data_IF_476048384763
#
_entry.id   IF_476048384763
#
_cell.length_a   1.000
_cell.length_b   1.000
_cell.length_c   1.000
_cell.angle_alpha   90.00
_cell.angle_beta   90.00
_cell.angle_gamma   90.00
#
_symmetry.space_group_name_H-M   'P 1'
#
loop_
_entity.id
_entity.type
_entity.pdbx_description
1 polymer ?
#
# COMPACT_ATOMS: atom_id res chain seq x y z
N UNK A 1 8.36 10.10 -9.99
CA UNK A 1 8.63 8.80 -9.61
C UNK A 1 7.75 8.27 -8.89
N UNK A 2 7.77 6.74 -8.95
CA UNK A 2 6.62 5.82 -8.43
C UNK A 2 6.97 5.17 -7.23
N UNK A 3 5.73 5.89 -6.09
CA UNK A 3 5.84 5.82 -5.08
C UNK A 3 5.08 4.49 -4.17
N UNK A 4 4.76 3.73 -3.31
CA UNK A 4 4.58 2.80 -2.49
C UNK A 4 3.29 3.99 -2.18
N UNK A 5 2.15 3.31 -2.07
CA UNK A 5 1.01 3.89 -1.33
C UNK A 5 1.42 3.22 0.55
N UNK A 6 2.03 2.35 0.81
CA UNK A 6 2.24 2.08 2.10
C UNK A 6 3.77 2.19 2.37
N UNK A 7 3.92 2.62 3.92
CA UNK A 7 4.74 3.47 4.44
C UNK A 7 5.06 3.42 5.98
N UNK A 8 5.57 3.45 6.96
CA UNK A 8 6.42 3.56 8.02
C UNK A 8 7.19 3.99 8.54
N UNK A 9 7.19 5.20 9.61
CA UNK A 9 8.43 5.75 10.06
C UNK A 9 7.99 5.88 11.75
N UNK A 10 8.51 5.08 12.64
CA UNK A 10 8.79 5.67 13.82
C UNK A 10 10.13 6.45 14.72
N UNK A 11 10.23 7.13 15.41
CA UNK A 11 11.07 7.95 15.95
C UNK A 11 10.73 8.65 17.26
N UNK A 12 11.76 8.58 18.22
CA UNK A 12 11.91 9.44 19.51
C UNK A 12 12.58 10.22 19.62
N UNK A 13 12.11 11.15 20.54
CA UNK A 13 12.72 12.64 20.09
C UNK A 13 12.66 12.97 22.15
N UNK A 14 13.71 13.37 22.38
CA UNK A 14 14.25 13.82 23.81
C UNK A 14 14.30 15.16 24.21
N UNK A 15 13.70 16.48 24.57
CA UNK A 15 13.95 17.77 25.17
C UNK A 15 14.16 17.69 26.66
N UNK A 16 14.55 18.56 27.20
CA UNK A 16 14.67 18.49 28.45
C UNK A 16 13.14 18.76 29.33
N UNK A 17 12.10 19.08 28.63
CA UNK A 17 11.10 19.15 29.86
C UNK A 17 9.81 18.15 28.76
N UNK A 18 10.31 17.23 27.85
CA UNK A 18 8.85 16.45 26.82
C UNK A 18 10.10 15.78 26.55
N UNK A 19 9.15 14.36 26.59
CA UNK A 19 9.68 12.74 25.74
C UNK A 19 8.92 12.61 24.90
N UNK A 20 8.89 12.68 23.47
CA UNK A 20 8.16 12.43 22.47
C UNK A 20 8.53 11.18 21.71
N UNK A 21 7.74 10.06 21.53
CA UNK A 21 7.49 8.79 20.10
C UNK A 21 6.30 9.12 19.21
N UNK A 22 6.98 9.54 18.34
CA UNK A 22 6.11 9.92 16.94
C UNK A 22 5.83 8.40 15.90
N UNK A 23 4.85 7.77 15.72
CA UNK A 23 4.87 6.61 14.81
C UNK A 23 3.75 7.32 13.86
N UNK A 24 4.41 6.76 12.76
CA UNK A 24 3.34 7.39 11.38
C UNK A 24 2.93 6.49 10.51
N UNK A 25 2.06 6.05 10.37
CA UNK A 25 2.15 4.44 9.30
C UNK A 25 0.92 5.24 8.37
N UNK A 26 1.44 4.92 6.76
CA UNK A 26 0.57 5.24 5.76
C UNK A 26 0.08 3.60 5.20
N UNK A 27 -1.04 3.66 4.37
CA UNK A 27 -1.90 2.42 3.90
C UNK A 27 -2.58 2.44 2.58
N UNK A 28 -2.87 1.45 2.78
CA UNK A 28 -3.48 1.49 1.01
C UNK A 28 -4.60 1.77 0.84
N UNK A 29 -5.55 2.88 0.63
CA UNK A 29 -6.88 3.41 0.81
C UNK A 29 -6.44 4.74 -0.21
N UNK A 30 -8.24 4.37 -0.92
CA UNK A 30 -8.46 5.61 -2.08
C UNK A 30 -8.47 6.63 -1.76
N UNK A 31 -8.99 7.19 -0.83
CA UNK A 31 -8.96 8.93 -0.07
C UNK A 31 -7.87 9.09 1.13
N UNK A 32 -7.39 10.39 0.86
CA UNK A 32 -7.26 10.92 2.29
C UNK A 32 -7.98 10.24 3.78
N UNK A 33 -7.75 9.90 4.75
CA UNK A 33 -7.92 9.16 5.79
C UNK A 33 -7.19 9.58 7.08
N UNK A 34 -7.48 10.12 7.80
CA UNK A 34 -6.83 10.33 8.94
C UNK A 34 -7.32 10.21 10.67
N UNK A 35 -6.62 9.30 10.82
CA UNK A 35 -6.58 8.47 11.96
C UNK A 35 -5.31 9.08 12.75
N UNK A 36 -5.60 9.87 14.18
CA UNK A 36 -4.77 10.30 15.24
C UNK A 36 -5.11 9.31 16.46
N UNK A 37 -4.35 9.05 16.88
CA UNK A 37 -4.27 8.83 18.50
C UNK A 37 -3.04 9.34 19.32
N UNK A 38 -3.53 9.27 20.57
CA UNK A 38 -1.92 10.05 21.37
C UNK A 38 -2.98 11.00 22.29
N UNK A 39 -2.15 12.01 22.51
CA UNK A 39 -2.26 12.99 23.95
C UNK A 39 -3.19 14.38 23.06
N UNK A 40 -4.11 14.59 23.29
CA UNK A 40 -4.95 15.85 22.75
C UNK A 40 -3.67 17.20 22.84
N UNK A 41 -3.39 17.57 21.31
CA UNK A 41 -2.55 18.62 21.01
C UNK A 41 -3.18 19.60 20.43
N UNK A 42 -4.40 19.57 20.49
CA UNK A 42 -5.10 20.81 19.94
C UNK A 42 -4.83 21.19 18.63
N UNK A 43 -4.58 22.46 18.27
CA UNK A 43 -4.50 22.67 16.57
C UNK A 43 -3.43 22.39 15.87
N UNK A 44 -2.25 21.81 17.03
CA UNK A 44 -1.89 21.21 15.80
C UNK A 44 -2.01 19.85 15.33
N UNK A 45 -3.25 19.30 15.89
CA UNK A 45 -3.44 18.14 15.10
C UNK A 45 -3.86 18.22 13.66
N UNK A 46 -4.58 19.07 13.26
CA UNK A 46 -4.95 19.75 12.32
C UNK A 46 -3.60 19.95 11.31
N UNK A 47 -2.68 20.69 12.01
CA UNK A 47 -1.53 21.45 10.88
C UNK A 47 -0.73 20.20 10.60
N UNK A 48 -0.90 18.90 11.45
CA UNK A 48 -0.35 17.88 11.17
C UNK A 48 -0.84 16.80 10.02
N UNK A 49 -2.34 17.07 10.06
CA UNK A 49 -3.36 16.66 9.13
C UNK A 49 -2.86 17.09 7.71
N UNK A 50 -2.79 18.76 7.75
CA UNK A 50 -2.74 19.20 6.30
C UNK A 50 -1.19 18.79 6.11
N UNK A 51 -0.32 18.82 6.72
CA UNK A 51 0.89 18.60 6.54
C UNK A 51 1.11 17.01 5.88
N UNK A 52 0.44 16.39 6.53
CA UNK A 52 0.56 14.88 5.27
C UNK A 52 -0.51 14.93 5.03
N UNK A 53 -1.42 15.48 4.60
CA UNK A 53 -2.21 15.71 2.92
C UNK A 53 -1.61 16.22 2.16
N UNK A 54 -0.77 17.45 2.10
CA UNK A 54 0.13 18.01 1.13
C UNK A 54 1.27 16.79 0.62
N UNK A 55 1.64 16.00 1.56
CA UNK A 55 2.67 14.64 1.17
C UNK A 55 2.38 13.73 0.62
N UNK A 56 1.39 12.84 1.13
CA UNK A 56 0.71 11.80 0.63
C UNK A 56 -0.10 11.71 0.47
N UNK A 57 -0.92 12.51 -0.29
CA UNK A 57 -1.81 12.89 -1.23
C UNK A 57 -2.98 11.86 -1.01
N UNK A 58 -2.88 10.52 -0.47
CA UNK A 58 -3.65 9.97 -0.03
C UNK A 58 -3.66 8.92 0.38
N UNK A 59 -4.40 7.82 0.91
CA UNK A 59 -4.18 6.40 1.79
C UNK A 59 -4.39 6.51 2.90
N UNK A 60 -5.04 5.69 3.60
CA UNK A 60 -5.23 5.99 5.58
C UNK A 60 -3.68 6.24 6.20
N UNK A 61 -4.01 7.57 6.98
CA UNK A 61 -2.78 8.02 7.54
C UNK A 61 -2.97 7.31 9.22
N UNK A 62 -1.87 6.68 9.89
CA UNK A 62 -2.72 6.67 11.11
C UNK A 62 -1.13 7.37 11.52
N UNK A 63 -1.64 7.97 12.73
CA UNK A 63 -0.60 8.60 13.33
C UNK A 63 -0.67 8.50 15.11
N UNK A 64 0.50 8.12 15.63
CA UNK A 64 0.61 7.91 17.40
C UNK A 64 1.43 8.49 17.68
N UNK A 65 0.86 9.29 18.71
CA UNK A 65 2.06 10.15 19.64
C UNK A 65 2.16 9.95 21.15
N UNK A 66 3.03 9.32 21.47
CA UNK A 66 3.20 9.43 23.22
C UNK A 66 4.15 9.83 23.79
N UNK A 67 3.46 11.16 24.48
CA UNK A 67 3.88 12.22 24.75
C UNK A 67 4.59 12.14 26.58
N UNK A 68 5.49 11.97 26.93
CA UNK A 68 5.75 11.79 28.71
C UNK A 68 6.19 13.35 29.13
N UNK A 69 6.15 14.17 29.90
CA UNK A 69 6.39 15.28 30.37
C UNK A 69 7.49 15.14 32.00
N UNK A 70 8.82 14.57 32.29
CA UNK A 70 9.40 14.40 33.00
C UNK A 70 9.41 15.07 33.71
N UNK A 71 9.72 16.74 33.21
CA UNK A 71 10.22 17.81 34.31
C UNK A 71 8.66 17.95 34.83
N UNK A 72 8.90 17.90 36.32
CA UNK A 72 7.72 18.53 37.17
C UNK A 72 6.88 20.20 36.75
N UNK A 73 8.33 20.95 36.45
CA UNK A 73 7.40 22.29 36.36
C UNK A 73 6.56 22.49 35.24
N UNK A 74 6.85 20.87 33.99
CA UNK A 74 5.40 21.16 32.93
C UNK A 74 3.88 20.83 33.78
N UNK A 75 3.82 20.69 35.16
CA UNK A 75 2.72 20.44 36.02
C UNK A 75 2.28 21.19 36.45
N UNK A 76 0.71 21.35 36.92
CA UNK A 76 0.16 22.91 37.82
C UNK A 76 -0.49 21.59 38.69
N UNK A 77 -0.38 22.03 39.71
CA UNK A 77 -0.98 21.41 41.34
C UNK A 77 -1.86 22.50 41.44
N UNK A 78 -2.69 21.96 41.54
CA UNK A 78 -4.43 22.82 42.39
C UNK A 78 -5.25 22.02 43.37
N UNK A 79 -4.96 22.48 44.37
CA UNK A 79 -5.79 22.52 45.80
C UNK A 79 -7.05 22.96 45.91
N UNK A 80 -8.77 22.05 45.83
CA UNK A 80 -9.75 22.53 46.21
C UNK A 80 -9.82 22.71 47.44
N UNK A 81 -9.44 24.15 47.93
CA UNK A 81 -9.75 24.31 49.06
C UNK A 81 -10.93 24.91 49.76
N UNK A 82 -12.14 25.31 48.51
CA UNK A 82 -13.02 24.98 49.29
C UNK A 82 -13.81 23.90 49.43
N UNK A 83 -13.62 22.94 48.66
CA UNK A 83 -13.98 21.63 49.59
C UNK A 83 -13.32 20.89 50.59
N UNK A 84 -12.22 21.29 50.56
CA UNK A 84 -11.09 20.93 52.17
C UNK A 84 -11.82 21.30 53.19
N UNK A 85 -12.33 23.04 53.24
CA UNK A 85 -12.93 23.70 53.89
C UNK A 85 -13.69 22.78 54.51
N UNK A 86 -14.92 22.65 53.43
CA UNK A 86 -15.85 21.81 53.74
C UNK A 86 -16.54 20.74 54.15
N UNK A 87 -15.25 19.93 53.99
CA UNK A 87 -14.87 18.72 54.49
C UNK A 87 -14.46 18.90 56.15
N UNK A 88 -13.13 19.62 56.11
CA UNK A 88 -12.93 20.04 57.56
C UNK A 88 -14.17 20.65 58.88
N UNK A 89 -15.27 21.40 58.02
CA UNK A 89 -16.32 21.91 58.90
C UNK A 89 -17.03 20.53 59.03
N UNK A 90 -17.31 19.65 58.21
CA UNK A 90 -18.04 18.42 58.04
C UNK A 90 -17.47 17.18 59.46
N UNK A 91 -16.41 17.30 59.18
CA UNK A 91 -15.43 16.39 60.00
C UNK A 91 -15.86 17.08 61.74
N UNK A 92 -15.58 18.13 62.08
CA UNK A 92 -15.98 18.52 63.37
C UNK A 92 -17.29 18.82 63.59
N UNK A 93 -18.33 18.55 62.60
CA UNK A 93 -19.74 19.04 63.26
C UNK A 93 -19.76 17.29 63.49
N UNK A 94 -19.09 16.69 62.71
CA UNK A 94 -19.13 14.70 63.26
C UNK A 94 -18.61 14.35 64.51
N UNK A 95 -17.06 14.93 64.92
CA UNK A 95 -16.48 14.83 65.93
C UNK A 95 -17.75 15.17 67.11
N UNK A 96 -17.89 16.32 66.83
CA UNK A 96 -19.19 17.27 68.29
C UNK A 96 -20.36 16.42 68.43
N UNK A 97 -21.04 15.52 67.32
CA UNK A 97 -22.09 14.59 67.15
C UNK A 97 -21.67 13.64 67.82
N UNK A 98 -20.01 12.76 67.73
CA UNK A 98 -20.23 11.35 68.21
C UNK A 98 -19.79 10.78 69.49
N UNK A 99 -19.01 12.86 70.09
CA UNK A 99 -18.18 12.66 71.20
C UNK A 99 -16.69 11.83 70.93
N UNK A 100 -16.16 11.90 69.30
CA UNK A 100 -14.64 11.30 69.78
C UNK A 100 -13.86 12.54 68.72
N UNK A 101 -12.55 12.42 68.72
CA UNK A 101 -12.04 12.73 67.84
C UNK A 101 -11.80 12.91 66.19
N UNK A 102 -12.58 12.62 65.25
CA UNK A 102 -11.83 12.62 64.18
C UNK A 102 -11.13 13.50 63.55
N UNK A 103 -9.60 12.67 63.34
CA UNK A 103 -8.51 13.72 62.16
C UNK A 103 -9.02 12.83 60.78
N UNK A 104 -8.51 14.01 60.22
CA UNK A 104 -8.14 13.63 58.99
C UNK A 104 -6.39 13.61 58.66
N UNK A 105 -5.88 12.89 58.02
CA UNK A 105 -4.37 12.80 57.78
C UNK A 105 -4.24 12.67 56.51
N UNK A 106 -3.02 13.59 56.54
CA UNK A 106 -2.44 14.49 54.53
C UNK A 106 -2.97 13.18 54.11
N UNK A 107 -2.47 12.00 54.19
CA UNK A 107 -2.69 10.54 53.06
C UNK A 107 -4.21 10.58 53.00
N UNK A 108 -4.86 10.39 53.36
CA UNK A 108 -6.54 10.74 53.61
C UNK A 108 -6.84 12.03 52.74
N UNK A 109 -6.41 12.66 52.69
CA UNK A 109 -6.66 14.20 52.08
C UNK A 109 -6.26 13.50 50.15
N UNK A 110 -5.39 13.42 50.08
CA UNK A 110 -4.70 12.83 48.45
C UNK A 110 -5.56 11.88 47.72
N UNK A 111 -6.28 11.23 49.12
CA UNK A 111 -7.34 10.05 48.21
C UNK A 111 -8.88 10.04 48.33
N UNK A 112 -9.11 11.80 48.72
CA UNK A 112 -10.05 12.40 48.16
C UNK A 112 -10.55 12.73 46.69
N UNK A 113 -11.59 11.91 45.66
CA UNK A 113 -11.41 12.85 44.18
C UNK A 113 -11.56 14.36 44.40
N UNK A 114 -11.09 15.07 43.50
CA UNK A 114 -11.72 16.39 43.06
C UNK A 114 -10.74 17.18 44.19
N UNK A 115 -9.79 16.87 45.12
CA UNK A 115 -9.20 17.71 46.35
C UNK A 115 -7.98 18.33 45.48
N UNK A 116 -7.10 17.55 45.12
CA UNK A 116 -5.78 17.79 44.08
C UNK A 116 -6.34 17.53 42.96
N UNK A 117 -5.81 18.19 41.99
CA UNK A 117 -5.94 18.14 40.58
C UNK A 117 -4.15 18.45 40.25
N UNK A 118 -3.97 17.13 39.41
CA UNK A 118 -2.55 17.68 38.60
C UNK A 118 -3.12 18.15 37.30
N UNK A 119 -2.67 18.93 36.64
CA UNK A 119 -3.24 19.64 35.53
C UNK A 119 -1.68 19.92 34.85
N UNK A 120 -1.78 19.26 33.58
CA UNK A 120 -0.56 19.83 32.34
C UNK A 120 -0.63 21.10 32.49
N UNK A 121 0.10 21.87 31.81
CA UNK A 121 0.29 23.21 31.83
C UNK A 121 0.04 23.00 30.24
N UNK A 122 -0.04 24.32 29.39
CA UNK A 122 -0.70 24.16 28.09
C UNK A 122 0.95 24.01 27.04
N UNK A 123 0.92 23.67 26.06
CA UNK A 123 2.29 23.82 25.39
C UNK A 123 3.26 25.25 25.11
N UNK A 124 3.91 25.39 25.78
CA UNK A 124 4.81 26.85 25.34
C UNK A 124 5.29 26.67 23.93
N UNK A 125 5.68 27.67 23.50
CA UNK A 125 6.71 28.18 22.24
C UNK A 125 7.34 27.19 21.74
N UNK A 126 8.36 26.94 22.36
CA UNK A 126 9.59 26.10 22.53
C UNK A 126 9.31 24.27 22.17
N UNK A 127 7.82 23.70 23.03
CA UNK A 127 7.08 22.87 22.78
C UNK A 127 6.73 22.90 21.57
N UNK A 128 5.92 23.35 21.30
CA UNK A 128 5.30 23.67 19.76
C UNK A 128 6.16 23.05 18.69
N UNK A 129 7.28 23.95 18.57
CA UNK A 129 8.31 24.41 17.57
C UNK A 129 9.13 22.88 17.87
N UNK A 130 9.20 22.21 18.62
CA UNK A 130 10.09 20.51 18.75
C UNK A 130 9.16 19.69 18.41
N UNK A 131 7.66 19.75 18.80
CA UNK A 131 6.77 18.87 18.39
C UNK A 131 6.55 18.61 16.85
N UNK A 132 6.32 19.76 16.30
CA UNK A 132 6.47 20.63 14.66
C UNK A 132 7.59 19.80 13.99
N UNK A 133 8.97 20.17 14.66
CA UNK A 133 10.25 19.39 13.94
C UNK A 133 10.71 18.14 14.15
N UNK A 134 10.05 17.52 15.08
CA UNK A 134 9.72 15.78 15.02
C UNK A 134 8.84 15.50 14.47
N UNK A 135 7.49 15.71 14.50
CA UNK A 135 6.59 15.06 13.24
C UNK A 135 7.37 14.93 12.42
N UNK A 136 7.69 16.60 11.54
CA UNK A 136 8.46 16.83 10.06
C UNK A 136 9.20 16.07 9.63
N UNK A 137 10.62 15.37 10.78
CA UNK A 137 11.42 14.04 10.50
C UNK A 137 10.43 13.18 9.97
N UNK A 138 9.83 12.77 11.38
CA UNK A 138 9.51 11.42 10.91
C UNK A 138 8.69 10.87 9.65
N UNK A 139 7.50 12.14 9.27
CA UNK A 139 6.61 12.17 7.88
C UNK A 139 7.91 12.28 6.94
N UNK A 140 9.32 12.74 6.81
CA UNK A 140 10.41 12.89 5.52
C UNK A 140 10.55 11.38 5.47
N UNK A 141 10.91 10.79 6.85
CA UNK A 141 10.82 9.53 6.49
C UNK A 141 9.78 8.12 6.22
N UNK A 142 8.99 8.81 5.92
CA UNK A 142 7.70 8.00 6.00
C UNK A 142 7.90 7.92 4.49
N UNK A 143 7.61 9.15 3.77
CA UNK A 143 8.05 9.60 2.17
C UNK A 143 9.39 8.84 2.09
N UNK A 144 10.68 9.19 2.17
CA UNK A 144 11.25 8.04 1.70
C UNK A 144 11.12 6.63 1.74
N UNK A 145 10.37 6.09 3.30
CA UNK A 145 10.08 4.88 2.85
C UNK A 145 9.15 4.54 1.91
N UNK A 146 8.16 5.02 1.49
CA UNK A 146 7.04 4.87 0.42
C UNK A 146 7.96 4.91 -1.01
N UNK A 147 9.08 6.14 -1.26
CA UNK A 147 9.74 5.88 -2.26
C UNK A 147 11.06 4.95 -2.50
N UNK A 148 10.97 4.32 -1.16
CA UNK A 148 11.98 3.00 -1.41
C UNK A 148 11.69 2.06 -1.99
N UNK A 149 10.15 1.96 -1.13
CA UNK A 149 9.37 1.09 -1.72
C UNK A 149 8.90 0.85 -3.14
N UNK A 150 8.38 1.85 -3.34
CA UNK A 150 7.54 2.24 -4.71
C UNK A 150 8.82 1.45 -5.85
N UNK A 151 10.38 1.96 -5.45
CA UNK A 151 11.42 1.85 -6.31
C UNK A 151 11.80 -0.16 -6.65
N UNK A 152 11.90 -0.33 -5.36
CA UNK A 152 11.86 -1.85 -5.13
C UNK A 152 10.58 -2.73 -6.13
N UNK A 153 9.30 -2.18 -5.61
CA UNK A 153 8.48 -2.61 -6.02
C UNK A 153 8.29 -2.74 -8.09
N UNK A 154 8.56 -1.11 -8.58
CA UNK A 154 8.68 -1.21 -9.70
C UNK A 154 9.63 -1.91 -10.39
N UNK A 155 11.35 -2.22 -9.30
CA UNK A 155 12.07 -3.35 -9.85
C UNK A 155 11.49 -4.58 -10.75
N UNK A 156 10.93 -5.11 -9.40
CA UNK A 156 9.82 -6.26 -9.42
C UNK A 156 9.34 -6.48 -10.66
N UNK A 157 7.98 -5.31 -10.72
CA UNK A 157 7.38 -5.51 -11.84
C UNK A 157 8.28 -5.45 -13.09
N UNK A 158 9.44 -5.15 -13.54
CA UNK A 158 10.10 -4.65 -14.22
C UNK A 158 10.39 -6.29 -14.92
N UNK A 159 10.96 -6.91 -14.28
CA UNK A 159 11.16 -8.23 -13.48
C UNK A 159 10.34 -9.43 -14.45
N UNK A 160 9.22 -9.06 -13.70
CA UNK A 160 8.13 -9.86 -14.59
C UNK A 160 7.65 -10.02 -15.95
N UNK A 161 7.44 -8.00 -16.23
CA UNK A 161 7.19 -7.59 -17.56
C UNK A 161 8.75 -8.08 -18.58
N UNK A 162 9.56 -8.17 -18.44
CA UNK A 162 10.94 -9.16 -18.91
C UNK A 162 10.62 -11.02 -19.35
N UNK A 163 9.82 -10.95 -18.40
CA UNK A 163 9.80 -12.99 -18.56
C UNK A 163 8.46 -12.94 -19.44
N UNK A 164 7.46 -12.23 -19.42
CA UNK A 164 5.93 -11.75 -20.03
C UNK A 164 6.91 -12.03 -21.68
N UNK A 165 7.47 -10.78 -21.77
CA UNK A 165 8.17 -10.11 -23.38
C UNK A 165 9.23 -11.70 -23.64
N UNK A 166 9.76 -12.38 -22.92
CA UNK A 166 10.60 -14.17 -23.10
C UNK A 166 9.60 -14.75 -23.87
N UNK A 167 8.56 -14.43 -22.80
CA UNK A 167 7.32 -15.70 -23.35
C UNK A 167 6.56 -15.67 -24.46
N UNK A 168 6.38 -14.36 -25.04
CA UNK A 168 6.12 -13.52 -26.18
C UNK A 168 6.72 -13.92 -27.35
N UNK A 169 8.29 -13.73 -27.31
CA UNK A 169 9.36 -14.20 -28.37
C UNK A 169 9.05 -15.38 -28.37
N UNK A 170 9.10 -16.68 -27.49
CA UNK A 170 8.94 -18.13 -27.82
C UNK A 170 7.70 -18.13 -28.80
N UNK A 171 6.57 -17.63 -27.82
CA UNK A 171 5.41 -17.80 -28.91
C UNK A 171 5.56 -17.44 -30.18
N UNK A 172 6.15 -16.22 -30.88
CA UNK A 172 6.14 -15.52 -32.00
C UNK A 172 7.23 -16.87 -32.81
N UNK A 173 8.01 -17.83 -32.12
CA UNK A 173 9.19 -18.70 -32.84
C UNK A 173 8.44 -19.87 -32.93
N UNK A 174 7.42 -20.12 -32.43
CA UNK A 174 5.98 -21.51 -32.58
C UNK A 174 5.50 -21.26 -33.45
N UNK A 175 4.67 -20.09 -33.62
CA UNK A 175 3.76 -19.21 -34.76
C UNK A 175 4.56 -19.55 -35.77
N UNK A 176 5.47 -19.42 -36.26
CA UNK A 176 6.26 -19.30 -37.42
C UNK A 176 6.42 -20.90 -37.81
N UNK A 177 6.37 -22.04 -37.04
CA UNK A 177 6.56 -23.35 -37.27
C UNK A 177 5.05 -23.75 -37.33
N UNK A 178 4.03 -23.30 -37.22
CA UNK A 178 2.53 -23.76 -36.70
C UNK A 178 2.04 -24.15 -38.27
N UNK A 179 2.08 -23.97 -39.53
CA UNK A 179 1.74 -23.79 -40.62
C UNK A 179 2.03 -25.27 -41.14
N UNK A 180 3.74 -25.61 -41.11
CA UNK A 180 4.55 -26.84 -41.06
C UNK A 180 3.97 -28.61 -40.52
N UNK A 181 3.70 -27.97 -38.88
CA UNK A 181 2.91 -28.76 -38.18
C UNK A 181 1.64 -29.39 -38.47
N UNK A 182 0.59 -28.12 -38.72
CA UNK A 182 -0.71 -28.67 -39.57
C UNK A 182 -0.48 -29.40 -40.45
N UNK A 183 0.37 -29.22 -41.47
CA UNK A 183 0.03 -30.02 -42.65
C UNK A 183 0.45 -31.08 -42.12
N UNK A 184 1.70 -31.51 -41.82
CA UNK A 184 2.18 -33.05 -41.18
C UNK A 184 0.97 -33.84 -40.43
N UNK A 185 0.42 -32.84 -39.59
CA UNK A 185 -0.72 -33.65 -38.34
C UNK A 185 -2.17 -34.06 -39.84
N UNK A 186 -1.90 -33.74 -40.99
CA UNK A 186 -2.95 -33.71 -41.19
C UNK A 186 -3.01 -34.88 -42.73
N UNK A 187 -1.58 -34.53 -42.84
CA UNK A 187 -1.20 -35.97 -43.73
C UNK A 187 -1.05 -36.89 -43.05
N UNK A 188 -0.64 -37.20 -41.90
CA UNK A 188 -0.77 -38.01 -40.34
C UNK A 188 -1.78 -38.97 -40.27
N UNK A 189 -2.68 -37.82 -40.28
CA UNK A 189 -4.24 -38.26 -39.78
C UNK A 189 -5.04 -38.64 -41.14
N UNK A 190 -4.65 -38.31 -42.43
CA UNK A 190 -5.19 -38.93 -43.69
C UNK A 190 -4.19 -40.61 -44.15
N UNK A 191 -3.39 -40.30 -43.71
CA UNK A 191 -2.46 -41.86 -43.82
C UNK A 191 -3.07 -43.26 -42.69
N UNK A 192 -3.74 -42.84 -41.74
CA UNK A 192 -4.00 -43.48 -40.26
C UNK A 192 -5.30 -43.79 -40.93
N UNK A 193 -5.99 -43.05 -41.41
CA UNK A 193 -7.49 -43.26 -42.22
C UNK A 193 -7.87 -44.21 -43.20
N UNK A 194 -6.92 -45.08 -43.46
CA UNK A 194 -6.64 -46.30 -44.31
C UNK A 194 -7.66 -45.83 -45.61
N UNK A 195 -8.02 -44.91 -46.05
CA UNK A 195 -9.19 -44.51 -47.40
C UNK A 195 -8.69 -44.87 -48.41
N UNK A 196 -8.90 -45.15 -49.87
CA UNK A 196 -8.71 -45.67 -51.11
C UNK A 196 -8.70 -43.99 -51.80
N UNK A 197 -9.37 -43.30 -51.01
CA UNK A 197 -9.49 -41.44 -51.65
C UNK A 197 -8.64 -40.95 -50.54
N UNK A 198 -7.45 -40.64 -51.03
CA UNK A 198 -6.42 -39.43 -50.31
C UNK A 198 -6.76 -38.30 -51.27
N UNK A 199 -6.86 -37.00 -50.66
CA UNK A 199 -7.82 -36.04 -51.15
C UNK A 199 -6.36 -35.04 -51.64
N UNK A 200 -6.97 -34.65 -52.81
CA UNK A 200 -5.64 -33.68 -53.64
C UNK A 200 -4.65 -32.50 -52.55
N UNK A 201 -3.53 -32.47 -53.48
CA UNK A 201 -2.54 -31.65 -51.97
C UNK A 201 -3.23 -30.54 -52.30
N UNK A 202 -4.16 -29.93 -53.54
CA UNK A 202 -4.91 -28.35 -53.68
C UNK A 202 -5.75 -28.55 -52.32
N UNK A 203 -7.17 -29.50 -52.21
CA UNK A 203 -7.36 -29.05 -51.02
C UNK A 203 -6.78 -29.59 -49.65
N UNK A 204 -5.44 -30.22 -49.60
CA UNK A 204 -4.75 -30.38 -48.42
C UNK A 204 -4.14 -28.72 -47.86
N UNK A 205 -4.03 -28.05 -48.81
CA UNK A 205 -3.33 -26.65 -49.14
C UNK A 205 -4.42 -26.04 -48.52
N UNK A 206 -5.44 -25.99 -49.14
CA UNK A 206 -6.66 -24.72 -48.65
C UNK A 206 -7.06 -25.55 -47.55
N UNK A 207 -6.95 -26.89 -46.41
CA UNK A 207 -7.54 -26.67 -45.38
C UNK A 207 -6.12 -26.61 -44.16
N UNK A 208 -4.68 -26.51 -44.78
CA UNK A 208 -3.83 -25.91 -43.85
C UNK A 208 -4.18 -24.25 -44.17
N UNK A 209 -4.31 -23.51 -45.13
CA UNK A 209 -4.66 -21.76 -44.80
C UNK A 209 -5.63 -21.63 -44.14
N UNK A 210 -7.26 -22.50 -44.33
CA UNK A 210 -7.87 -22.53 -43.68
C UNK A 210 -7.31 -22.22 -42.34
N UNK A 211 -7.00 -23.72 -41.49
CA UNK A 211 -6.62 -23.73 -40.05
C UNK A 211 -5.47 -22.41 -39.86
N UNK A 212 -4.87 -22.55 -40.42
CA UNK A 212 -3.83 -21.28 -40.38
C UNK A 212 -4.23 -20.00 -39.88
N UNK A 213 -4.82 -19.56 -40.88
CA UNK A 213 -5.87 -18.42 -40.18
C UNK A 213 -6.76 -18.55 -39.41
N UNK A 214 -7.29 -19.73 -39.03
CA UNK A 214 -8.41 -19.78 -38.00
C UNK A 214 -7.54 -19.48 -36.46
N UNK A 215 -6.67 -20.14 -36.38
CA UNK A 215 -5.83 -20.04 -35.05
C UNK A 215 -4.58 -19.26 -35.28
N UNK A 216 -4.49 -18.23 -36.01
CA UNK A 216 -3.68 -16.77 -36.14
C UNK A 216 -3.63 -16.41 -35.19
N UNK A 217 -2.59 -15.91 -34.46
CA UNK A 217 -2.65 -14.84 -33.65
C UNK A 217 -1.42 -14.22 -33.24
N UNK A 218 -1.60 -13.38 -34.61
CA UNK A 218 -0.15 -12.44 -34.87
C UNK A 218 -0.41 -10.97 -34.76
N UNK A 219 -1.82 -10.85 -34.18
CA UNK A 219 -2.79 -9.30 -33.56
C UNK A 219 -2.68 -9.73 -31.71
N UNK A 220 -2.39 -10.43 -31.76
CA UNK A 220 -2.73 -10.76 -29.92
C UNK A 220 -1.00 -10.40 -29.28
N UNK A 221 -0.48 -11.41 -30.71
CA UNK A 221 1.25 -10.86 -29.79
C UNK A 221 1.84 -9.52 -30.44
N UNK A 222 1.21 -8.60 -31.15
CA UNK A 222 1.61 -7.60 -31.77
C UNK A 222 0.86 -6.75 -30.73
N UNK A 223 -0.25 -6.87 -29.76
CA UNK A 223 -0.89 -6.52 -28.91
C UNK A 223 0.04 -6.33 -27.52
N UNK A 224 0.38 -7.85 -27.34
CA UNK A 224 1.25 -7.85 -26.19
C UNK A 224 2.11 -7.48 -26.68
N UNK A 225 3.03 -7.04 -27.28
CA UNK A 225 4.59 -6.66 -27.70
C UNK A 225 4.21 -5.02 -27.47
N UNK A 226 3.02 -4.32 -27.49
CA UNK A 226 3.09 -2.70 -27.44
C UNK A 226 2.80 -2.53 -26.16
N UNK A 227 1.83 -3.36 -25.21
CA UNK A 227 1.48 -3.18 -24.00
C UNK A 227 3.02 -3.38 -23.09
N UNK A 228 3.53 -4.32 -23.22
CA UNK A 228 4.44 -4.61 -22.95
C UNK A 228 5.49 -3.63 -22.47
N UNK A 229 6.49 -2.75 -23.81
CA UNK A 229 6.69 -2.30 -23.82
C UNK A 229 6.48 -0.61 -23.78
N UNK A 230 5.32 -0.50 -23.57
CA UNK A 230 4.56 0.72 -22.46
C UNK A 230 4.41 0.83 -21.32
N UNK A 231 4.24 -0.50 -20.65
CA UNK A 231 4.45 -0.68 -19.55
C UNK A 231 5.73 -0.73 -18.63
N UNK A 232 6.76 -1.01 -19.64
CA UNK A 232 8.22 -0.71 -19.17
C UNK A 232 8.85 0.66 -19.57
N UNK A 233 8.18 1.22 -20.44
CA UNK A 233 8.75 2.83 -20.33
C UNK A 233 8.13 3.34 -18.79
N UNK A 234 6.90 3.19 -18.40
CA UNK A 234 6.26 3.54 -17.55
C UNK A 234 6.67 3.41 -16.30
N UNK A 235 7.42 2.03 -16.03
CA UNK A 235 8.04 1.82 -15.17
C UNK A 235 9.44 2.32 -14.97
N UNK A 236 10.25 2.42 -15.96
CA UNK A 236 11.56 2.91 -15.55
C UNK A 236 11.85 4.69 -16.16
N UNK A 237 10.36 5.47 -16.62
CA UNK A 237 10.18 6.93 -16.42
C UNK A 237 10.14 7.15 -15.36
N UNK A 238 10.99 8.21 -14.88
CA UNK A 238 11.62 9.45 -14.05
C UNK A 238 10.26 10.78 -13.87
N UNK A 239 9.23 10.25 -14.42
CA UNK A 239 8.01 11.74 -14.80
C UNK A 239 7.32 11.42 -13.50
N UNK A 240 6.92 12.41 -12.57
CA UNK A 240 6.20 12.32 -11.59
C UNK A 240 4.98 11.89 -12.07
N UNK A 241 4.08 11.26 -13.05
CA UNK A 241 2.51 11.11 -13.52
C UNK A 241 2.20 10.19 -12.68
N UNK A 242 1.14 9.80 -12.18
CA UNK A 242 0.42 8.74 -11.39
C UNK A 242 0.58 7.47 -12.14
N UNK A 243 1.60 6.66 -12.26
CA UNK A 243 1.76 5.56 -12.99
C UNK A 243 0.73 4.45 -12.77
N UNK A 244 0.51 4.09 -11.66
CA UNK A 244 -0.28 2.88 -11.19
C UNK A 244 -1.44 1.96 -11.78
N UNK A 245 -2.60 3.86 -11.81
CA UNK A 245 -3.58 3.22 -12.54
C UNK A 245 -3.06 2.59 -14.47
N UNK A 246 -2.66 3.64 -14.97
CA UNK A 246 -1.96 3.22 -16.37
C UNK A 246 -1.18 2.21 -16.06
N UNK A 247 -0.61 1.12 -15.24
CA UNK A 247 0.30 0.11 -15.22
C UNK A 247 -0.68 -0.77 -15.20
N UNK A 248 -2.04 -0.68 -14.35
CA UNK A 248 -2.87 -1.76 -13.93
C UNK A 248 -3.68 -1.98 -15.25
N UNK A 249 -4.05 -0.94 -15.93
CA UNK A 249 -4.68 -0.52 -17.10
C UNK A 249 -3.67 -1.85 -18.07
N UNK A 250 -2.99 -1.38 -18.45
CA UNK A 250 -1.82 -1.99 -19.49
C UNK A 250 -1.48 -3.71 -19.07
N UNK A 251 -2.04 -4.56 -17.65
CA UNK A 251 -2.01 -5.55 -16.60
C UNK A 251 -3.18 -6.32 -16.99
N UNK A 252 -4.24 -5.45 -17.18
CA UNK A 252 -5.86 -6.12 -18.01
C UNK A 252 -6.06 -6.33 -19.41
N UNK A 253 -5.08 -5.03 -20.23
CA UNK A 253 -5.02 -5.65 -21.73
C UNK A 253 -4.07 -6.67 -21.57
N UNK A 254 -2.96 -6.84 -21.38
CA UNK A 254 -1.70 -8.51 -21.41
C UNK A 254 -2.58 -9.23 -20.76
N UNK A 255 -3.25 -9.29 -20.00
CA UNK A 255 -3.97 -10.52 -19.47
C UNK A 255 -5.18 -10.62 -20.56
N UNK A 256 -5.97 -10.09 -21.21
CA UNK A 256 -6.96 -9.89 -21.87
C UNK A 256 -6.24 -10.83 -23.67
N UNK A 257 -5.08 -10.10 -23.70
CA UNK A 257 -4.76 -10.49 -24.75
C UNK A 257 -4.10 -11.82 -24.81
N UNK A 258 -3.02 -12.50 -23.67
CA UNK A 258 -2.78 -13.79 -23.16
C UNK A 258 -4.16 -14.69 -22.93
N UNK A 259 -5.45 -14.47 -22.53
CA UNK A 259 -6.74 -15.12 -23.18
C UNK A 259 -7.20 -15.44 -24.04
N UNK A 260 -7.20 -14.28 -25.05
CA UNK A 260 -7.35 -14.51 -26.40
C UNK A 260 -6.53 -15.68 -27.66
N UNK A 261 -5.09 -15.51 -26.91
CA UNK A 261 -4.28 -15.75 -27.79
C UNK A 261 -4.55 -17.69 -27.09
N UNK A 262 -4.56 -17.62 -26.03
CA UNK A 262 -4.77 -19.27 -25.34
C UNK A 262 -6.14 -19.73 -26.14
N UNK A 263 -7.24 -19.19 -25.77
CA UNK A 263 -7.91 -19.77 -26.61
C UNK A 263 -8.35 -20.06 -28.05
N UNK A 264 -7.40 -18.97 -29.36
CA UNK A 264 -7.20 -19.39 -30.44
C UNK A 264 -6.16 -20.47 -30.79
N UNK A 265 -5.48 -20.78 -29.49
CA UNK A 265 -3.81 -21.78 -29.85
C UNK A 265 -4.41 -22.94 -29.79
N UNK A 266 -4.23 -24.09 -30.20
CA UNK A 266 -4.42 -25.30 -29.91
C UNK A 266 -3.19 -26.28 -30.28
N UNK A 267 -1.51 -25.39 -29.89
CA UNK A 267 -0.60 -25.79 -29.84
C UNK A 267 -0.14 -25.82 -28.09
N UNK A 268 0.24 -26.99 -27.57
CA UNK A 268 0.54 -27.24 -25.96
C UNK A 268 2.03 -26.10 -25.66
N UNK A 269 2.59 -26.07 -27.05
CA UNK A 269 3.52 -25.03 -26.20
C UNK A 269 3.14 -23.38 -26.41
N UNK A 270 2.33 -23.09 -27.27
CA UNK A 270 1.64 -22.00 -27.42
C UNK A 270 0.95 -21.71 -25.90
N UNK A 271 0.19 -22.32 -25.78
CA UNK A 271 -0.57 -23.11 -24.43
C UNK A 271 0.23 -22.34 -22.87
N UNK A 272 1.46 -23.06 -22.97
CA UNK A 272 1.71 -23.45 -21.83
C UNK A 272 2.34 -21.77 -21.78
N UNK A 273 3.33 -21.09 -22.51
CA UNK A 273 4.06 -20.09 -22.55
C UNK A 273 2.50 -18.99 -22.33
N UNK A 274 1.09 -18.85 -22.90
CA UNK A 274 0.77 -18.04 -22.43
C UNK A 274 -0.22 -18.13 -21.48
N UNK A 275 -0.07 -19.19 -20.35
CA UNK A 275 -0.32 -19.73 -19.05
C UNK A 275 0.62 -18.85 -18.26
N UNK A 276 2.02 -18.74 -18.72
CA UNK A 276 3.35 -18.32 -18.08
C UNK A 276 2.81 -16.66 -18.03
N UNK A 277 2.49 -16.56 -19.19
CA UNK A 277 1.94 -14.72 -19.33
C UNK A 277 1.28 -14.27 -18.60
N UNK A 278 0.09 -15.06 -17.95
CA UNK A 278 -1.05 -15.07 -17.25
C UNK A 278 -0.70 -15.15 -15.86
N UNK A 279 -0.06 -15.62 -15.38
CA UNK A 279 0.33 -15.86 -14.47
C UNK A 279 1.50 -14.98 -13.39
N UNK A 280 2.40 -14.50 -14.75
CA UNK A 280 3.30 -13.38 -14.13
C UNK A 280 2.20 -11.65 -14.07
N UNK A 281 1.52 -11.50 -15.16
CA UNK A 281 0.54 -10.62 -15.58
C UNK A 281 -0.48 -10.62 -13.90
N UNK A 282 -0.02 -11.43 -13.38
CA UNK A 282 -1.80 -11.95 -12.22
C UNK A 282 -0.62 -11.25 -11.00
N UNK A 283 0.85 -11.50 -10.63
CA UNK A 283 1.79 -10.85 -10.11
C UNK A 283 1.98 -9.21 -10.56
N UNK A 284 2.15 -8.94 -11.46
CA UNK A 284 2.24 -7.69 -11.35
C UNK A 284 0.80 -6.92 -11.60
N UNK A 285 0.06 -7.38 -11.34
CA UNK A 285 -1.48 -6.46 -11.07
C UNK A 285 -1.85 -6.75 -9.22
N UNK A 286 -1.62 -7.63 -8.88
CA UNK A 286 -0.87 -7.68 -7.04
C UNK A 286 -0.42 -6.30 -6.91
N UNK A 287 0.93 -6.26 -7.57
CA UNK A 287 2.03 -5.51 -7.23
C UNK A 287 1.75 -3.91 -7.27
N UNK A 288 0.60 -3.51 -8.42
CA UNK A 288 0.89 -2.31 -9.03
C UNK A 288 -0.72 -1.92 -8.07
N UNK A 289 -1.47 -2.39 -7.04
CA UNK A 289 -2.30 -2.29 -6.84
C UNK A 289 -1.93 -1.05 -5.55
N UNK A 290 -0.74 -1.37 -4.83
CA UNK A 290 0.34 -0.76 -3.94
C UNK A 290 1.08 0.54 -4.59
N UNK A 291 0.62 0.66 -5.92
CA UNK A 291 1.31 1.81 -6.55
C UNK A 291 0.76 3.22 -6.54
N UNK A 292 1.32 4.35 -6.86
CA UNK A 292 1.36 5.76 -6.92
C UNK A 292 2.38 6.33 -8.18
#
# INVERSE_FOLDING_TARGET
>A
MIQSMTGFAERSFDSRTLRLKVSIKSLNHRFFDWNYKGAPIGELENRFRVLCQDRLHRGRIEVSLDLSFPDPSSWDISVNEGLLEKIFTTLDRMSARLKRDVKLSVDNIFRIPQIVELKRKDFNASEISFLERSFIHTLDDVVKSRRDEGTRTASQIRLHLLKVKRAVQKIETLVKKQPRLIQQKLRQKLKDLNGQNHPSEERLSEEVAYLSQRYDVSEEIQRLKSHIDAALELVTSKKGEPSGKMLDFLAQELYREANTLNSKSQDIGITKEGLLIKGEVESIRQQVQNLE
#
